data_IF_160658642164
#
_entry.id   IF_160658642164
#
_cell.length_a   1.000
_cell.length_b   1.000
_cell.length_c   1.000
_cell.angle_alpha   90.00
_cell.angle_beta   90.00
_cell.angle_gamma   90.00
#
_symmetry.space_group_name_H-M   'P 1'
#
loop_
_entity.id
_entity.type
_entity.pdbx_description
1 polymer ?
#
# COMPACT_ATOMS: atom_id res chain seq x y z
N UNK A 1 12.44 -12.72 20.39
CA UNK A 1 11.46 -11.91 20.20
C UNK A 1 10.42 -12.84 19.34
N UNK A 2 9.15 -12.04 19.46
CA UNK A 2 8.17 -13.12 18.78
C UNK A 2 8.00 -12.82 17.59
N UNK A 3 7.52 -13.21 16.79
CA UNK A 3 7.42 -12.72 15.50
C UNK A 3 6.44 -14.03 14.99
N UNK A 4 6.22 -13.63 13.38
CA UNK A 4 4.99 -14.54 12.15
C UNK A 4 5.78 -14.66 11.90
N UNK A 5 6.14 -16.33 11.15
CA UNK A 5 7.15 -16.63 10.28
C UNK A 5 6.54 -17.29 9.17
N UNK A 6 7.33 -17.18 7.87
CA UNK A 6 6.28 -18.26 6.90
C UNK A 6 7.19 -18.97 6.88
N UNK A 7 7.00 -20.74 7.23
CA UNK A 7 8.78 -21.05 6.73
C UNK A 7 8.79 -22.07 5.39
N UNK A 8 7.34 -21.91 4.80
CA UNK A 8 6.82 -22.59 3.43
C UNK A 8 5.43 -22.07 3.03
N UNK A 9 5.06 -22.09 2.16
CA UNK A 9 3.80 -22.05 1.88
C UNK A 9 2.97 -22.76 2.70
N UNK A 10 1.81 -22.71 3.27
CA UNK A 10 0.92 -22.93 3.78
C UNK A 10 1.68 -23.61 5.24
N UNK A 11 2.85 -22.97 5.74
CA UNK A 11 3.26 -23.18 6.80
C UNK A 11 3.70 -21.75 7.46
N UNK A 12 2.66 -21.47 8.19
CA UNK A 12 3.02 -20.36 8.75
C UNK A 12 2.26 -20.16 10.48
N UNK A 13 3.80 -19.52 10.96
CA UNK A 13 3.34 -20.08 12.68
C UNK A 13 3.91 -18.65 13.36
N UNK A 14 3.67 -18.61 14.90
CA UNK A 14 3.86 -17.52 15.51
C UNK A 14 4.97 -17.98 16.22
N UNK A 15 6.13 -17.65 16.48
CA UNK A 15 7.41 -18.17 17.41
C UNK A 15 8.41 -17.33 18.18
N UNK A 16 9.27 -17.96 18.93
CA UNK A 16 10.18 -16.94 19.27
C UNK A 16 11.92 -17.19 17.86
N UNK A 17 11.90 -16.37 17.71
CA UNK A 17 13.10 -15.95 17.58
C UNK A 17 14.44 -15.20 17.87
N UNK A 18 15.52 -15.36 17.57
CA UNK A 18 16.62 -14.32 17.79
C UNK A 18 16.41 -12.86 17.50
N UNK A 19 16.99 -11.90 18.27
CA UNK A 19 16.71 -10.91 17.88
C UNK A 19 17.81 -10.10 17.13
N UNK A 20 17.60 -9.21 16.22
CA UNK A 20 18.19 -8.98 15.37
C UNK A 20 19.58 -8.07 15.86
N UNK A 21 20.73 -8.18 15.00
CA UNK A 21 22.19 -7.66 15.51
C UNK A 21 21.65 -5.98 14.72
N UNK A 22 22.29 -5.22 15.54
CA UNK A 22 22.35 -3.88 14.68
C UNK A 22 24.04 -3.72 14.07
N UNK A 23 23.71 -3.20 12.74
CA UNK A 23 25.46 -2.74 12.34
C UNK A 23 25.71 -1.37 12.36
N UNK A 24 26.76 -0.52 12.26
CA UNK A 24 26.86 0.22 12.62
C UNK A 24 25.78 1.35 11.54
N UNK A 25 25.46 1.47 10.73
CA UNK A 25 24.46 2.04 10.03
C UNK A 25 23.20 2.31 10.31
N UNK A 26 22.90 0.72 10.58
CA UNK A 26 21.40 0.43 11.16
C UNK A 26 20.41 1.29 12.56
N UNK A 27 19.08 0.85 12.30
CA UNK A 27 18.77 1.05 13.74
C UNK A 27 18.34 -0.01 13.97
N UNK A 28 17.66 -0.61 15.44
CA UNK A 28 16.55 -1.43 15.84
C UNK A 28 15.49 -0.50 16.33
N UNK A 29 14.46 -0.97 15.74
CA UNK A 29 13.04 -0.87 15.46
C UNK A 29 12.18 -1.50 16.50
N UNK A 30 11.77 -1.04 17.42
CA UNK A 30 10.66 -1.93 18.19
C UNK A 30 9.26 -1.56 17.26
N UNK A 31 8.77 -3.05 16.59
CA UNK A 31 7.34 -2.50 15.36
C UNK A 31 6.26 -2.60 16.72
N UNK A 32 5.67 -1.08 16.62
CA UNK A 32 4.19 -0.98 17.37
C UNK A 32 2.99 -1.74 16.82
N UNK A 33 3.06 -1.49 15.44
CA UNK A 33 1.65 -1.95 14.30
C UNK A 33 2.41 -2.29 13.07
N UNK A 34 1.73 -2.88 12.36
CA UNK A 34 2.25 -3.73 11.13
C UNK A 34 1.03 -4.07 10.49
N UNK A 35 0.18 -3.29 8.94
CA UNK A 35 -0.69 -3.58 8.50
C UNK A 35 -0.27 -4.99 7.62
N UNK A 36 -1.44 -5.50 7.77
CA UNK A 36 -1.98 -6.48 6.80
C UNK A 36 -2.27 -6.49 5.31
N UNK A 37 -1.16 -7.19 4.29
CA UNK A 37 -1.19 -6.65 2.88
C UNK A 37 -1.71 -7.95 2.41
N UNK A 38 -2.08 -7.88 0.88
CA UNK A 38 -2.76 -8.82 0.02
C UNK A 38 -1.98 -10.14 -0.01
N UNK A 39 -0.79 -9.09 -0.37
CA UNK A 39 0.78 -9.66 -0.64
C UNK A 39 1.28 -10.40 0.61
N UNK A 40 1.49 -10.13 1.38
CA UNK A 40 1.35 -11.58 2.85
C UNK A 40 0.64 -12.73 2.63
N UNK A 41 -0.74 -12.81 2.29
CA UNK A 41 -1.10 -14.09 2.43
C UNK A 41 -1.00 -14.51 1.23
N UNK A 42 -0.56 -13.89 0.02
CA UNK A 42 -0.23 -14.54 -1.61
C UNK A 42 1.31 -15.49 -0.76
N UNK A 43 2.11 -14.55 -0.09
CA UNK A 43 3.57 -15.53 0.20
C UNK A 43 2.76 -16.56 0.85
N UNK A 44 2.21 -16.27 2.20
CA UNK A 44 1.74 -17.70 3.48
C UNK A 44 0.99 -18.57 2.21
N UNK A 45 0.29 -18.42 0.90
CA UNK A 45 -0.42 -19.79 0.77
C UNK A 45 0.31 -19.84 -0.26
N UNK A 46 1.66 -19.52 -0.68
CA UNK A 46 2.32 -19.75 -2.30
C UNK A 46 1.46 -18.94 -3.27
N UNK A 47 0.77 -18.36 -3.51
CA UNK A 47 0.52 -17.68 -4.52
C UNK A 47 1.46 -16.86 -5.19
N UNK A 48 2.42 -16.11 -4.37
CA UNK A 48 3.69 -15.35 -4.72
C UNK A 48 4.72 -15.97 -3.88
N UNK A 49 5.63 -16.23 -5.11
CA UNK A 49 6.91 -17.22 -4.86
C UNK A 49 8.34 -16.89 -6.12
N UNK A 50 7.76 -15.86 -6.42
CA UNK A 50 8.73 -14.74 -7.13
C UNK A 50 10.29 -15.42 -6.18
N UNK A 51 11.58 -16.03 -7.04
CA UNK A 51 12.48 -16.24 -6.43
C UNK A 51 13.85 -14.80 -5.54
N UNK A 52 12.90 -13.69 -6.33
CA UNK A 52 14.24 -12.28 -6.19
C UNK A 52 13.22 -11.62 -5.29
N UNK A 53 11.71 -12.23 -4.52
CA UNK A 53 11.46 -11.59 -3.91
C UNK A 53 11.06 -12.47 -2.68
N UNK A 54 10.77 -13.80 -2.85
CA UNK A 54 10.36 -14.40 -1.81
C UNK A 54 11.49 -15.48 -1.34
N UNK A 55 12.39 -15.47 -0.11
CA UNK A 55 13.17 -17.09 0.50
C UNK A 55 12.21 -17.15 1.38
N UNK A 56 11.64 -18.66 1.54
CA UNK A 56 11.58 -18.91 2.76
C UNK A 56 12.58 -19.52 3.68
N UNK A 57 12.77 -19.74 4.79
CA UNK A 57 11.66 -18.61 5.84
C UNK A 57 11.92 -17.56 5.67
N UNK A 58 10.79 -16.71 5.79
CA UNK A 58 10.38 -15.48 6.02
C UNK A 58 9.78 -14.55 7.03
N UNK A 59 9.77 -13.58 7.49
CA UNK A 59 9.08 -12.80 8.54
C UNK A 59 8.87 -11.92 7.54
N UNK A 60 7.35 -11.77 7.10
CA UNK A 60 6.51 -10.77 6.49
C UNK A 60 5.95 -9.30 7.56
N UNK A 61 5.56 -8.80 6.42
CA UNK A 61 5.20 -7.15 7.02
C UNK A 61 6.18 -6.18 6.36
N UNK A 62 5.43 -5.53 5.34
CA UNK A 62 6.00 -4.44 4.77
C UNK A 62 5.43 -2.86 4.94
N UNK A 63 4.27 -3.15 5.75
CA UNK A 63 3.85 -1.98 5.80
C UNK A 63 3.54 -1.91 7.68
N UNK A 64 4.59 -1.10 8.45
CA UNK A 64 4.69 -1.24 9.85
C UNK A 64 5.44 0.56 9.99
N UNK A 65 5.34 0.69 11.69
CA UNK A 65 5.54 1.72 11.94
C UNK A 65 5.85 1.16 13.78
N UNK A 66 7.28 2.24 14.45
CA UNK A 66 7.66 1.71 15.83
C UNK A 66 8.50 2.61 16.17
N UNK A 67 8.68 2.26 17.06
CA UNK A 67 9.89 3.24 18.11
C UNK A 67 11.21 2.58 17.99
N UNK A 68 12.26 3.51 18.15
CA UNK A 68 13.74 3.42 18.08
C UNK A 68 14.34 2.87 19.38
N UNK A 69 14.65 1.55 19.04
CA UNK A 69 15.18 1.32 20.32
C UNK A 69 16.52 1.33 20.71
N UNK A 70 17.48 0.94 19.64
CA UNK A 70 19.00 0.93 19.44
C UNK A 70 19.42 1.67 17.97
N UNK A 71 20.30 2.60 18.17
CA UNK A 71 20.96 2.93 16.85
C UNK A 71 22.30 2.60 16.66
N UNK A 72 23.09 1.87 15.93
CA UNK A 72 24.54 1.68 15.29
C UNK A 72 25.31 3.38 15.43
N UNK A 73 26.56 2.67 15.51
CA UNK A 73 27.51 3.73 15.86
C UNK A 73 27.87 4.89 14.78
N UNK A 74 27.17 4.39 13.40
CA UNK A 74 27.30 5.52 12.26
C UNK A 74 26.27 6.68 12.12
N UNK A 75 24.99 6.19 12.71
CA UNK A 75 23.55 6.79 12.90
C UNK A 75 23.42 8.45 13.32
N UNK A 76 23.25 8.90 12.61
CA UNK A 76 23.44 10.50 12.99
C UNK A 76 21.61 11.16 12.82
N UNK A 77 20.67 11.14 12.00
CA UNK A 77 19.43 11.59 11.75
C UNK A 77 18.21 11.06 13.07
N UNK A 78 18.55 9.67 13.83
CA UNK A 78 17.40 9.04 14.30
C UNK A 78 18.68 8.63 15.75
N UNK A 79 16.92 9.01 16.53
CA UNK A 79 17.91 8.38 17.90
C UNK A 79 16.64 6.84 18.82
N UNK A 80 17.40 6.45 20.05
CA UNK A 80 16.44 6.23 20.74
C UNK A 80 15.53 6.69 21.13
N UNK A 81 14.05 5.77 21.21
CA UNK A 81 12.77 6.62 21.38
C UNK A 81 12.31 7.18 20.06
N UNK A 82 13.05 7.78 19.34
CA UNK A 82 11.81 8.66 18.17
C UNK A 82 11.14 7.29 17.48
N UNK A 83 9.84 7.75 17.42
CA UNK A 83 8.39 7.31 16.10
C UNK A 83 9.09 6.98 15.02
N UNK A 84 9.00 6.22 14.35
CA UNK A 84 9.11 5.95 13.00
C UNK A 84 8.47 5.19 12.09
N UNK A 85 8.44 5.36 10.91
CA UNK A 85 8.37 4.52 9.66
C UNK A 85 9.36 4.60 8.57
N UNK A 86 9.29 2.96 8.20
CA UNK A 86 10.58 2.74 7.14
C UNK A 86 9.76 2.09 5.78
N UNK A 87 11.10 2.68 4.64
CA UNK A 87 11.09 2.53 3.28
C UNK A 87 10.71 0.64 3.09
N UNK A 88 9.71 -0.03 2.44
CA UNK A 88 9.93 -1.21 2.22
C UNK A 88 11.03 -1.52 1.40
N UNK A 89 11.68 -0.80 0.72
CA UNK A 89 12.98 -0.80 -0.06
C UNK A 89 13.76 -0.37 0.14
N UNK A 90 14.75 -1.26 0.51
CA UNK A 90 16.43 -0.63 1.12
C UNK A 90 17.01 -0.95 -0.33
N UNK A 91 17.10 0.48 -1.14
CA UNK A 91 17.75 0.28 -2.13
C UNK A 91 19.31 1.21 -2.48
N UNK A 92 20.14 1.08 -3.50
CA UNK A 92 21.36 0.99 -3.08
C UNK A 92 22.37 2.46 -3.50
N UNK A 93 21.08 3.42 -3.85
CA UNK A 93 21.05 4.91 -4.33
C UNK A 93 22.42 5.17 -5.51
N UNK A 94 23.21 3.95 -5.87
CA UNK A 94 24.05 4.36 -6.92
C UNK A 94 23.90 3.48 -8.19
N UNK A 95 23.27 3.10 -8.38
CA UNK A 95 23.03 1.85 -9.46
C UNK A 95 21.97 2.89 -10.36
N UNK A 96 22.22 3.02 -12.16
CA UNK A 96 21.87 3.38 -12.86
C UNK A 96 20.00 3.94 -12.85
N UNK A 97 19.19 3.24 -12.11
CA UNK A 97 18.47 3.43 -11.53
C UNK A 97 17.44 4.22 -10.61
N UNK A 98 18.24 3.93 -9.65
CA UNK A 98 18.77 4.80 -8.65
C UNK A 98 18.84 6.62 -8.64
N UNK A 99 19.87 6.70 -9.68
CA UNK A 99 20.70 7.65 -10.45
C UNK A 99 19.48 8.46 -11.06
N UNK A 100 18.56 7.26 -11.87
CA UNK A 100 17.79 8.32 -12.43
C UNK A 100 16.35 8.56 -11.39
N UNK A 101 16.32 8.48 -10.03
CA UNK A 101 15.30 8.69 -9.08
C UNK A 101 14.26 7.14 -9.24
N UNK A 102 14.13 6.38 -10.03
CA UNK A 102 13.62 5.21 -9.80
C UNK A 102 13.86 3.73 -9.20
N UNK A 103 14.22 4.46 -8.19
CA UNK A 103 14.67 3.46 -6.63
C UNK A 103 13.80 2.52 -6.66
N UNK A 104 12.50 2.40 -6.87
CA UNK A 104 11.95 1.03 -6.95
C UNK A 104 12.39 -0.41 -8.17
N UNK A 105 13.00 -0.32 -8.90
CA UNK A 105 13.55 -0.13 -9.96
C UNK A 105 15.24 -0.34 -9.42
N UNK A 106 15.59 -0.73 -8.29
CA UNK A 106 17.46 -0.49 -7.69
C UNK A 106 17.33 -1.84 -8.27
N UNK A 107 18.67 -2.28 -8.53
CA UNK A 107 19.39 -3.31 -9.33
C UNK A 107 19.93 -4.19 -8.00
N UNK A 108 19.92 -3.54 -7.00
CA UNK A 108 20.28 -4.32 -5.52
C UNK A 108 19.34 -4.16 -4.61
N UNK A 109 18.42 -4.11 -4.94
CA UNK A 109 17.19 -3.96 -4.05
C UNK A 109 16.84 -5.11 -3.32
N UNK A 110 16.89 -4.70 -2.05
CA UNK A 110 16.23 -5.77 -0.92
C UNK A 110 14.93 -5.00 -0.30
N UNK A 111 14.04 -6.27 0.30
CA UNK A 111 12.58 -5.67 0.95
C UNK A 111 12.84 -5.79 1.82
N UNK A 112 11.91 -5.15 2.89
CA UNK A 112 11.67 -5.49 4.25
C UNK A 112 10.19 -5.59 4.21
N UNK A 113 10.25 -7.25 4.70
CA UNK A 113 8.87 -8.05 4.95
C UNK A 113 9.01 -9.15 3.66
N UNK A 114 9.77 -9.01 3.05
CA UNK A 114 10.10 -9.90 1.92
C UNK A 114 11.83 -10.99 2.07
N UNK A 115 12.65 -10.13 1.41
CA UNK A 115 14.45 -10.31 1.37
C UNK A 115 14.80 -9.99 2.64
N UNK A 116 14.18 -9.42 3.35
CA UNK A 116 14.52 -9.02 5.05
C UNK A 116 13.60 -9.04 5.83
N UNK A 117 13.86 -9.46 6.70
CA UNK A 117 12.72 -9.58 8.00
C UNK A 117 11.60 -8.31 8.09
N UNK A 118 10.37 -8.64 8.46
CA UNK A 118 9.49 -7.49 7.91
C UNK A 118 9.02 -7.10 9.44
N UNK A 119 7.78 -6.49 9.74
CA UNK A 119 7.08 -5.41 10.71
C UNK A 119 6.14 -7.11 11.77
N UNK A 120 6.21 -7.97 11.04
CA UNK A 120 5.23 -9.33 12.01
C UNK A 120 6.43 -9.97 12.94
N UNK A 121 7.39 -9.03 13.08
CA UNK A 121 8.35 -9.14 14.43
C UNK A 121 8.44 -8.25 15.55
N UNK A 122 8.72 -8.37 16.62
CA UNK A 122 8.73 -7.45 17.89
C UNK A 122 10.47 -6.17 17.31
N UNK A 123 11.14 -6.80 16.48
CA UNK A 123 11.87 -6.00 16.59
C UNK A 123 12.41 -6.47 15.06
N UNK A 124 12.57 -4.80 14.71
CA UNK A 124 13.15 -4.64 13.06
C UNK A 124 14.32 -3.94 13.42
N UNK A 125 15.40 -4.33 12.14
CA UNK A 125 16.31 -3.67 12.10
C UNK A 125 16.42 -3.18 10.41
N UNK A 126 16.57 -1.53 10.66
CA UNK A 126 16.89 -1.33 9.57
C UNK A 126 17.63 0.06 9.07
N UNK A 127 18.10 0.06 7.75
CA UNK A 127 19.06 0.93 7.69
C UNK A 127 18.45 2.44 7.96
N UNK A 128 19.59 3.24 8.47
CA UNK A 128 19.00 5.12 8.72
C UNK A 128 18.73 5.29 7.67
N UNK A 129 18.77 5.01 6.61
CA UNK A 129 18.61 5.94 5.21
C UNK A 129 17.32 5.70 4.78
N UNK A 130 16.85 4.86 5.38
CA UNK A 130 14.90 4.40 4.65
C UNK A 130 14.51 4.38 5.88
N UNK A 131 14.68 5.20 7.38
CA UNK A 131 13.83 5.31 8.40
C UNK A 131 13.45 6.64 8.25
N UNK A 132 12.00 6.91 8.71
CA UNK A 132 11.54 8.50 8.85
C UNK A 132 10.89 8.53 10.22
N UNK A 133 11.76 9.85 10.74
CA UNK A 133 10.69 10.40 11.70
C UNK A 133 9.72 10.86 11.49
N UNK A 134 8.41 10.16 12.62
CA UNK A 134 7.38 10.93 12.72
C UNK A 134 7.43 11.68 13.95
N UNK A 135 6.54 12.87 13.76
CA UNK A 135 6.11 13.34 14.91
C UNK A 135 5.13 13.12 16.24
N UNK A 136 5.01 13.08 17.11
CA UNK A 136 4.01 12.70 18.18
C UNK A 136 2.66 12.53 17.66
N UNK A 137 2.07 13.63 17.29
CA UNK A 137 0.53 13.47 17.11
C UNK A 137 0.16 12.55 15.65
N UNK A 138 1.50 11.90 15.21
CA UNK A 138 0.89 11.20 14.05
C UNK A 138 0.94 9.92 14.62
N UNK A 139 -0.32 8.99 14.61
CA UNK A 139 -0.47 7.98 15.16
C UNK A 139 0.13 6.81 14.11
N UNK A 140 0.32 5.56 15.15
CA UNK A 140 0.88 4.38 14.20
C UNK A 140 0.10 3.82 13.10
N UNK A 141 -1.23 3.65 13.41
CA UNK A 141 -2.46 3.78 12.19
C UNK A 141 -1.71 4.57 11.00
N UNK A 142 -1.48 5.99 11.45
CA UNK A 142 -1.17 6.57 10.48
C UNK A 142 0.14 5.87 9.23
N UNK A 143 0.95 5.98 10.15
CA UNK A 143 2.56 5.50 10.18
C UNK A 143 2.39 4.50 9.22
N UNK A 144 1.54 2.90 9.28
CA UNK A 144 1.53 1.43 8.68
C UNK A 144 1.01 2.18 7.29
N UNK A 145 -0.23 3.30 7.15
CA UNK A 145 -0.81 3.18 6.27
C UNK A 145 0.24 4.08 4.64
N UNK A 146 1.46 4.63 5.37
CA UNK A 146 2.81 5.15 4.46
C UNK A 146 2.83 4.61 3.51
N UNK A 147 3.14 3.16 3.97
CA UNK A 147 3.39 2.55 2.78
C UNK A 147 2.48 2.08 1.55
N UNK A 148 1.40 1.64 1.50
CA UNK A 148 0.38 1.93 0.57
C UNK A 148 0.03 3.26 -0.03
N UNK A 149 -0.10 4.35 0.58
CA UNK A 149 0.12 5.73 0.39
C UNK A 149 0.70 6.27 -0.74
N UNK A 150 2.28 5.44 -0.40
CA UNK A 150 3.36 5.83 -1.03
C UNK A 150 3.01 5.34 -2.47
N UNK A 151 2.57 4.09 -2.54
CA UNK A 151 1.89 3.54 -3.90
C UNK A 151 1.08 4.08 -4.34
N UNK A 152 -0.20 4.47 -4.06
CA UNK A 152 -1.26 5.31 -4.42
C UNK A 152 -1.05 6.86 -5.33
N UNK A 153 0.26 7.24 -4.22
CA UNK A 153 0.51 8.50 -4.69
C UNK A 153 1.51 8.71 -6.05
N UNK A 154 2.06 7.48 -6.03
CA UNK A 154 3.14 7.28 -7.29
C UNK A 154 2.16 7.12 -8.23
N UNK A 155 1.24 5.68 -8.43
CA UNK A 155 -0.31 6.26 -9.49
C UNK A 155 -0.70 7.26 -9.63
N UNK A 156 -1.18 8.17 -8.80
CA UNK A 156 -2.18 9.34 -9.48
C UNK A 156 -0.76 10.61 -9.95
N UNK A 157 0.67 10.72 -9.51
CA UNK A 157 1.79 11.10 -10.25
C UNK A 157 1.92 11.07 -11.57
N UNK A 158 1.79 9.84 -11.92
CA UNK A 158 1.81 9.62 -13.68
C UNK A 158 0.56 9.70 -13.74
N UNK A 159 -0.41 9.49 -13.03
CA UNK A 159 -1.95 9.92 -14.11
C UNK A 159 -2.10 11.32 -14.17
N UNK A 160 -1.31 12.18 -13.13
CA UNK A 160 -1.64 13.89 -13.14
C UNK A 160 -3.05 14.22 -12.98
N UNK A 161 -3.51 14.01 -11.83
CA UNK A 161 -5.30 14.38 -11.76
C UNK A 161 -4.92 15.60 -11.49
N UNK A 162 -5.99 16.60 -12.55
CA UNK A 162 -5.78 17.97 -12.58
C UNK A 162 -7.14 19.20 -11.58
N UNK A 163 -7.33 19.97 -11.32
CA UNK A 163 -8.25 20.79 -10.50
C UNK A 163 -9.30 20.56 -11.57
N UNK A 164 -10.33 20.43 -11.42
CA UNK A 164 -11.92 20.55 -11.73
C UNK A 164 -12.09 19.01 -12.35
N UNK A 165 -11.01 18.05 -12.66
CA UNK A 165 -11.71 16.72 -13.27
C UNK A 165 -12.67 15.88 -12.35
N UNK A 166 -13.48 15.49 -13.19
CA UNK A 166 -14.23 13.86 -12.66
C UNK A 166 -13.77 12.42 -12.45
N UNK A 167 -13.47 12.12 -11.57
CA UNK A 167 -12.73 11.06 -11.23
C UNK A 167 -13.48 9.59 -10.69
N UNK A 168 -13.46 8.89 -11.16
CA UNK A 168 -13.78 7.63 -10.59
C UNK A 168 -12.57 7.23 -10.56
N UNK A 169 -13.18 6.13 -8.96
CA UNK A 169 -12.31 5.40 -7.84
C UNK A 169 -13.09 3.65 -7.84
N UNK A 170 -12.63 2.75 -8.75
CA UNK A 170 -13.41 1.81 -8.39
C UNK A 170 -12.37 0.69 -7.61
N UNK A 171 -13.08 -0.25 -6.76
CA UNK A 171 -12.96 -0.61 -5.41
C UNK A 171 -12.50 -0.03 -4.09
N UNK A 172 -12.97 -0.03 -3.22
CA UNK A 172 -12.79 0.40 -1.90
C UNK A 172 -12.61 -0.03 -0.71
N UNK A 173 -11.13 -0.96 -1.24
CA UNK A 173 -10.31 -1.39 -0.31
C UNK A 173 -9.20 -0.49 0.39
N UNK A 174 -8.56 -0.48 0.80
CA UNK A 174 -7.14 0.07 1.19
C UNK A 174 -6.51 1.37 0.32
N UNK A 175 -6.33 0.27 -0.94
CA UNK A 175 -5.85 1.26 -2.05
C UNK A 175 -6.43 2.35 -2.55
N UNK A 176 -8.28 1.95 -2.87
CA UNK A 176 -9.20 2.68 -3.55
C UNK A 176 -9.56 3.74 -1.99
N UNK A 177 -9.42 3.34 -0.71
CA UNK A 177 -9.89 4.70 0.74
C UNK A 177 -8.63 5.66 0.39
N UNK A 178 -7.31 5.28 0.12
CA UNK A 178 -6.35 6.39 0.26
C UNK A 178 -6.25 6.99 -1.09
N UNK A 179 -6.62 6.51 -2.44
CA UNK A 179 -7.08 7.06 -3.59
C UNK A 179 -7.92 8.08 -3.41
N UNK A 180 -9.43 7.61 -2.79
CA UNK A 180 -10.05 8.71 -2.48
C UNK A 180 -9.34 10.20 -1.86
N UNK A 181 -8.73 9.72 -0.46
CA UNK A 181 -8.25 11.18 0.51
C UNK A 181 -7.34 11.46 -0.20
N UNK A 182 -6.26 11.39 -0.97
CA UNK A 182 -5.44 11.98 -1.80
C UNK A 182 -5.85 12.40 -3.02
N UNK A 183 -6.75 12.07 -4.02
CA UNK A 183 -7.39 12.58 -4.85
C UNK A 183 -7.76 14.13 -4.31
N UNK A 184 -8.30 14.13 -3.46
CA UNK A 184 -9.18 15.47 -2.54
C UNK A 184 -7.79 16.54 -2.89
N UNK A 185 -6.83 15.97 -2.67
CA UNK A 185 -5.70 17.43 -2.65
C UNK A 185 -5.12 17.47 -4.05
N UNK A 186 -6.21 17.25 -4.92
CA UNK A 186 -5.87 17.94 -6.30
C UNK A 186 -7.31 18.62 -7.28
N UNK A 187 -8.10 18.97 -5.64
CA UNK A 187 -9.48 19.51 -6.07
C UNK A 187 -10.12 18.77 -7.44
N UNK A 188 -10.23 17.81 -7.19
CA UNK A 188 -11.47 17.11 -8.42
C UNK A 188 -13.37 18.12 -8.30
N UNK A 189 -14.00 18.36 -9.39
CA UNK A 189 -15.05 18.43 -9.64
C UNK A 189 -15.82 17.76 -8.63
N UNK A 190 -15.30 16.10 -8.82
CA UNK A 190 -16.54 14.93 -8.43
C UNK A 190 -15.03 13.93 -7.92
N UNK A 191 -15.71 13.03 -6.95
CA UNK A 191 -15.11 11.94 -6.69
C UNK A 191 -16.40 10.83 -6.51
N UNK A 192 -16.27 9.71 -7.43
CA UNK A 192 -17.76 8.92 -7.36
C UNK A 192 -16.67 7.74 -7.40
N UNK A 193 -16.93 6.69 -6.27
CA UNK A 193 -16.48 5.78 -6.03
C UNK A 193 -17.67 4.90 -6.27
N UNK A 194 -16.70 3.45 -6.87
CA UNK A 194 -17.64 2.08 -7.31
C UNK A 194 -17.13 1.00 -6.40
N UNK A 195 -18.27 0.43 -5.45
CA UNK A 195 -17.84 -0.47 -4.86
C UNK A 195 -19.02 -1.36 -5.02
N UNK A 196 -18.59 -2.64 -4.71
CA UNK A 196 -19.39 -4.42 -4.32
C UNK A 196 -20.12 -4.60 -3.71
N UNK A 197 -19.97 -3.60 -2.71
CA UNK A 197 -20.82 -3.87 -0.87
C UNK A 197 -21.04 -2.39 0.02
N UNK A 198 -22.06 -2.10 0.09
CA UNK A 198 -22.55 -0.94 0.82
C UNK A 198 -21.84 -0.34 1.50
N UNK A 199 -21.50 -1.02 2.61
CA UNK A 199 -20.20 -1.02 3.87
C UNK A 199 -18.72 -0.54 2.87
N UNK A 200 -18.94 -0.59 1.62
CA UNK A 200 -17.29 -0.02 1.37
C UNK A 200 -17.69 0.69 0.75
N UNK A 201 -19.08 1.20 0.53
CA UNK A 201 -19.33 2.94 -0.01
C UNK A 201 -19.60 3.87 1.15
N UNK A 202 -20.04 3.52 2.88
CA UNK A 202 -19.91 4.23 3.64
C UNK A 202 -18.52 4.60 3.62
N UNK A 203 -17.26 3.63 3.67
CA UNK A 203 -16.11 4.51 4.06
C UNK A 203 -15.61 5.16 2.71
N UNK A 204 -16.04 5.20 1.90
CA UNK A 204 -15.78 6.09 0.42
C UNK A 204 -16.43 7.37 0.38
N UNK A 205 -17.60 7.20 1.15
CA UNK A 205 -18.31 9.14 1.15
C UNK A 205 -17.31 9.80 2.79
N UNK A 206 -17.25 8.86 3.53
CA UNK A 206 -16.87 9.18 4.57
C UNK A 206 -15.09 10.08 4.62
N UNK A 207 -14.29 9.42 3.75
CA UNK A 207 -13.37 9.52 3.11
C UNK A 207 -13.42 10.74 2.17
N UNK A 208 -14.89 11.18 1.73
CA UNK A 208 -14.84 12.04 0.83
C UNK A 208 -15.01 11.97 -0.77
N UNK A 209 -15.49 10.64 -0.95
CA UNK A 209 -16.04 10.42 -2.49
C UNK A 209 -17.07 11.77 -2.58
N UNK A 210 -17.85 12.28 -3.66
CA UNK A 210 -19.00 12.74 -3.49
C UNK A 210 -20.00 12.30 -3.74
N UNK A 211 -20.20 11.31 -4.57
CA UNK A 211 -20.76 10.28 -5.11
C UNK A 211 -20.23 8.52 -4.54
N UNK A 212 -21.58 7.64 -4.87
CA UNK A 212 -21.19 6.16 -4.87
C UNK A 212 -21.88 5.78 -5.58
N UNK A 213 -21.25 4.15 -5.81
CA UNK A 213 -22.21 3.96 -6.90
C UNK A 213 -21.97 1.82 -6.69
N UNK A 214 -23.34 1.77 -6.39
CA UNK A 214 -22.95 0.13 -6.18
C UNK A 214 -22.62 -0.74 -6.97
N UNK A 215 -21.87 -0.99 -7.58
CA UNK A 215 -21.40 -1.81 -8.94
C UNK A 215 -21.69 -3.16 -9.03
N UNK A 216 -22.43 -3.50 -10.01
CA UNK A 216 -22.84 -4.88 -10.60
C UNK A 216 -23.20 -4.73 -12.14
N UNK A 217 -24.03 -5.37 -12.41
CA UNK A 217 -24.40 -6.01 -13.65
C UNK A 217 -25.66 -4.74 -13.83
N UNK A 218 -25.43 -4.19 -15.34
CA UNK A 218 -25.86 -2.94 -15.21
C UNK A 218 -25.61 -1.40 -15.00
N UNK A 219 -24.31 -1.50 -14.23
CA UNK A 219 -23.72 0.00 -13.80
C UNK A 219 -23.59 0.65 -15.10
N UNK A 220 -24.09 2.65 -15.23
CA UNK A 220 -23.92 2.74 -16.27
C UNK A 220 -23.18 3.28 -16.78
N UNK A 221 -22.03 2.84 -17.73
CA UNK A 221 -20.61 3.46 -18.39
C UNK A 221 -20.57 4.79 -18.95
N UNK A 222 -21.76 5.67 -18.86
CA UNK A 222 -22.24 6.88 -19.57
C UNK A 222 -21.31 8.27 -18.43
N UNK A 223 -20.59 8.05 -17.34
CA UNK A 223 -20.48 8.37 -16.15
C UNK A 223 -18.93 9.75 -17.18
N UNK A 224 -18.54 9.82 -18.23
CA UNK A 224 -17.52 10.81 -18.73
C UNK A 224 -16.53 10.93 -17.88
N UNK A 225 -15.78 9.91 -16.96
CA UNK A 225 -14.77 10.52 -15.51
C UNK A 225 -13.57 10.69 -16.95
N UNK A 226 -13.04 12.00 -16.39
CA UNK A 226 -11.43 12.38 -17.07
C UNK A 226 -10.15 11.28 -16.21
N UNK A 227 -10.45 10.71 -15.34
CA UNK A 227 -9.49 9.67 -14.73
C UNK A 227 -9.84 8.97 -14.07
N UNK A 228 -10.30 7.70 -13.97
CA UNK A 228 -10.80 6.63 -13.73
C UNK A 228 -9.48 5.40 -12.91
N UNK A 229 -9.57 5.66 -11.28
CA UNK A 229 -8.19 4.72 -10.39
C UNK A 229 -9.09 3.39 -10.46
N UNK A 230 -8.52 1.90 -10.75
CA UNK A 230 -8.88 1.06 -10.40
C UNK A 230 -7.91 0.44 -9.67
N UNK A 231 -8.63 -0.34 -8.43
CA UNK A 231 -7.68 -0.25 -7.42
C UNK A 231 -8.64 -2.27 -7.14
N UNK A 232 -9.17 -2.63 -7.37
CA UNK A 232 -9.85 -3.74 -6.79
C UNK A 232 -9.18 -4.98 -7.68
N UNK A 233 -8.30 -4.73 -8.66
CA UNK A 233 -7.09 -5.95 -9.12
C UNK A 233 -7.81 -7.22 -10.22
N UNK A 234 -9.12 -6.56 -10.34
CA UNK A 234 -10.44 -7.49 -11.10
C UNK A 234 -10.58 -7.27 -12.92
N UNK A 235 -10.43 -8.41 -13.46
CA UNK A 235 -10.53 -8.09 -15.17
C UNK A 235 -11.97 -7.49 -15.84
N UNK A 236 -12.63 -7.53 -14.41
CA UNK A 236 -14.30 -6.86 -15.06
C UNK A 236 -14.19 -5.33 -14.43
N UNK A 237 -13.11 -5.05 -13.79
CA UNK A 237 -12.99 -3.67 -12.79
C UNK A 237 -12.05 -2.91 -13.77
N UNK A 238 -11.02 -3.90 -14.53
CA UNK A 238 -10.23 -3.18 -15.79
C UNK A 238 -11.48 -2.84 -16.70
N UNK A 239 -12.46 -3.14 -17.48
CA UNK A 239 -13.19 -3.24 -18.24
C UNK A 239 -13.53 -1.95 -18.08
N UNK A 240 -14.56 -2.42 -16.57
CA UNK A 240 -15.54 -0.84 -16.26
C UNK A 240 -14.52 0.48 -16.19
N UNK A 241 -13.54 0.36 -15.49
CA UNK A 241 -13.16 1.61 -16.06
C UNK A 241 -12.83 2.39 -17.38
N UNK A 242 -11.94 1.32 -18.27
CA UNK A 242 -12.53 1.83 -19.79
C UNK A 242 -13.62 2.17 -20.42
N UNK A 243 -14.75 1.67 -19.79
CA UNK A 243 -16.30 2.34 -20.22
C UNK A 243 -16.53 3.36 -19.32
N UNK A 244 -16.25 3.96 -18.17
CA UNK A 244 -16.28 5.02 -17.27
C UNK A 244 -15.77 6.09 -18.26
N UNK A 245 -14.51 5.91 -18.50
CA UNK A 245 -13.55 7.07 -19.07
C UNK A 245 -13.81 7.39 -20.29
N UNK A 246 -13.83 8.78 -20.17
CA UNK A 246 -14.23 9.63 -21.08
C UNK A 246 -13.82 9.68 -21.99
N UNK A 247 -13.57 9.68 -23.68
CA UNK A 247 -12.38 10.20 -25.06
C UNK A 247 -11.58 11.01 -24.20
N UNK A 248 -10.31 10.98 -24.71
CA UNK A 248 -9.37 11.53 -24.22
C UNK A 248 -8.83 11.35 -22.72
N UNK A 249 -9.30 11.08 -21.97
CA UNK A 249 -9.19 10.13 -20.94
C UNK A 249 -8.33 9.51 -19.66
N UNK A 250 -8.16 9.10 -18.96
CA UNK A 250 -7.23 8.64 -18.44
C UNK A 250 -7.61 7.36 -17.80
N UNK A 251 -6.97 6.30 -17.68
CA UNK A 251 -7.00 4.97 -16.53
C UNK A 251 -6.15 4.89 -15.79
N UNK A 252 -6.07 4.64 -14.78
CA UNK A 252 -5.02 4.20 -14.13
C UNK A 252 -5.02 2.92 -13.42
N UNK A 253 -4.14 1.64 -13.38
CA UNK A 253 -4.13 0.64 -13.16
C UNK A 253 -3.07 0.37 -11.97
N UNK A 254 -4.00 0.25 -10.48
CA UNK A 254 -3.32 -0.06 -9.57
C UNK A 254 -3.28 -1.37 -8.95
N UNK A 255 -4.67 -2.19 -8.77
CA UNK A 255 -5.10 -3.36 -8.62
C UNK A 255 -4.07 -4.76 -9.56
N UNK A 256 -4.07 -5.72 -8.47
CA UNK A 256 -3.43 -6.94 -9.45
C UNK A 256 -4.02 -8.14 -9.47
N UNK A 257 -4.30 -8.10 -10.57
CA UNK A 257 -5.61 -9.58 -11.16
C UNK A 257 -5.07 -10.87 -9.95
N UNK A 258 -3.75 -10.90 -10.01
CA UNK A 258 -2.94 -12.47 -10.12
C UNK A 258 -2.46 -13.76 -11.46
N UNK A 259 -1.86 -14.23 -10.68
CA UNK A 259 -0.96 -15.16 -12.24
C UNK A 259 -2.21 -15.90 -12.52
N UNK A 260 -1.89 -15.86 -13.93
CA UNK A 260 -3.31 -16.62 -15.22
C UNK A 260 -4.81 -16.12 -15.44
N UNK A 261 -4.41 -14.53 -14.33
CA UNK A 261 -5.96 -13.54 -14.60
C UNK A 261 -5.56 -13.07 -15.94
N UNK A 262 -6.14 -12.81 -17.29
CA UNK A 262 -6.39 -12.22 -18.30
C UNK A 262 -7.49 -11.25 -18.25
N UNK A 263 -7.11 -10.08 -18.79
CA UNK A 263 -8.41 -9.08 -20.01
C UNK A 263 -7.76 -9.12 -20.83
N UNK A 264 -9.49 -9.49 -22.10
CA UNK A 264 -9.22 -8.74 -23.34
C UNK A 264 -9.61 -7.50 -23.36
N UNK A 265 -9.43 -6.77 -23.94
CA UNK A 265 -9.71 -5.24 -24.42
C UNK A 265 -9.55 -5.33 -25.84
N UNK A 266 -10.38 -4.69 -26.53
CA UNK A 266 -10.01 -4.08 -28.21
C UNK A 266 -9.34 -3.29 -28.23
N UNK A 267 -8.07 -3.53 -28.73
CA UNK A 267 -7.57 -2.53 -29.27
C UNK A 267 -7.94 -0.73 -29.67
N UNK A 268 -8.62 -0.98 -30.77
CA UNK A 268 -9.59 -0.21 -31.30
C UNK A 268 -10.60 1.04 -29.98
N UNK A 269 -10.41 -0.06 -28.92
CA UNK A 269 -11.51 0.78 -27.92
C UNK A 269 -10.13 1.88 -27.56
N UNK A 270 -9.12 1.87 -27.27
CA UNK A 270 -8.32 2.92 -26.56
C UNK A 270 -7.79 3.62 -27.96
N UNK A 271 -7.93 3.45 -29.09
CA UNK A 271 -7.86 4.19 -30.09
C UNK A 271 -8.74 4.99 -30.21
N UNK A 272 -10.10 4.44 -30.29
CA UNK A 272 -11.19 5.17 -30.59
C UNK A 272 -11.45 6.18 -29.59
N UNK A 273 -11.06 6.02 -28.13
CA UNK A 273 -11.43 7.05 -27.50
C UNK A 273 -10.21 8.03 -27.14
N UNK A 274 -8.93 7.62 -28.38
CA UNK A 274 -8.09 8.52 -27.55
C UNK A 274 -7.30 8.79 -25.92
N UNK A 275 -7.73 7.21 -25.43
CA UNK A 275 -7.48 6.80 -24.16
C UNK A 275 -5.84 6.51 -23.51
N UNK A 276 -5.49 6.76 -22.61
CA UNK A 276 -4.04 6.51 -21.72
C UNK A 276 -4.75 5.48 -20.62
N UNK A 277 -4.03 4.33 -21.39
CA UNK A 277 -4.07 3.27 -20.11
C UNK A 277 -2.72 3.11 -19.09
N UNK A 278 -2.65 3.41 -18.34
CA UNK A 278 -1.41 3.82 -17.14
C UNK A 278 -1.45 2.73 -15.74
N UNK A 279 -0.16 1.81 -16.20
CA UNK A 279 0.07 0.93 -14.92
C UNK A 279 1.12 1.77 -13.76
N UNK A 280 0.92 1.05 -12.62
CA UNK A 280 1.66 1.62 -11.69
C UNK A 280 1.89 0.55 -10.43
N UNK A 281 3.04 0.19 -9.69
CA UNK A 281 3.36 -0.74 -8.86
C UNK A 281 4.50 0.38 -8.16
N UNK A 282 4.48 -0.23 -6.72
CA UNK A 282 5.38 0.50 -5.57
C UNK A 282 5.42 2.11 -5.64
N UNK A 283 6.57 2.28 -5.29
CA UNK A 283 7.15 4.12 -5.53
C UNK A 283 9.09 4.27 -5.09
N UNK A 284 9.36 5.26 -5.74
CA UNK A 284 10.72 5.74 -5.31
C UNK A 284 10.57 6.63 -4.03
N UNK A 285 11.47 6.27 -3.40
CA UNK A 285 11.88 7.31 -1.77
C UNK A 285 11.24 8.72 -2.01
N UNK A 286 11.06 9.09 -3.27
CA UNK A 286 10.71 10.40 -2.80
C UNK A 286 9.50 10.67 -2.92
N UNK A 287 8.79 9.57 -3.25
CA UNK A 287 6.97 9.90 -2.94
C UNK A 287 6.81 9.36 -1.32
N UNK A 288 7.91 8.47 -0.82
CA UNK A 288 7.59 8.03 0.56
C UNK A 288 7.72 9.32 1.63
N UNK A 289 9.11 10.26 1.03
CA UNK A 289 9.13 11.53 2.25
C UNK A 289 7.73 12.74 1.73
N UNK A 290 7.08 12.32 0.66
CA UNK A 290 6.43 13.38 0.51
C UNK A 290 4.78 12.91 1.35
N UNK A 291 4.51 11.53 1.32
CA UNK A 291 3.56 10.96 2.43
C UNK A 291 3.77 11.13 3.58
N UNK A 292 5.09 10.88 4.11
CA UNK A 292 5.08 11.49 5.78
C UNK A 292 4.81 13.09 5.91
N UNK A 293 5.62 14.10 4.93
CA UNK A 293 5.36 15.03 5.30
C UNK A 293 4.04 16.04 4.82
N UNK A 294 3.13 15.29 4.00
CA UNK A 294 1.63 15.44 4.14
C UNK A 294 0.88 15.28 5.53
N UNK A 295 1.13 13.99 6.13
CA UNK A 295 0.73 13.54 7.35
C UNK A 295 1.41 14.15 8.48
N UNK A 296 2.37 14.28 8.49
CA UNK A 296 3.47 15.52 9.88
C UNK A 296 2.74 16.77 9.48
N UNK A 297 2.41 17.51 8.66
CA UNK A 297 2.41 18.41 8.27
C UNK A 297 0.24 19.16 8.60
N UNK A 298 -0.42 17.53 8.95
CA UNK A 298 -1.83 17.25 9.14
C UNK A 298 -2.78 17.87 7.76
N UNK A 299 -1.88 17.61 6.62
CA UNK A 299 -2.65 17.70 5.15
C UNK A 299 -3.82 16.64 4.87
N UNK A 300 -2.76 15.51 5.45
CA UNK A 300 -3.51 14.07 5.37
C UNK A 300 -3.99 13.38 6.58
N UNK A 301 -5.22 12.68 6.54
CA UNK A 301 -5.49 12.34 7.73
C UNK A 301 -5.97 11.06 7.14
N UNK A 302 -4.95 9.91 7.23
CA UNK A 302 -4.86 8.29 6.88
C UNK A 302 -5.29 7.19 8.18
N UNK A 303 -5.99 7.64 9.47
CA UNK A 303 -6.10 7.28 10.40
C UNK A 303 -7.84 6.44 10.22
N UNK A 304 -8.78 7.21 9.17
CA UNK A 304 -9.86 6.61 9.26
C UNK A 304 -9.99 5.37 7.88
N UNK A 305 -9.03 4.74 7.14
CA UNK A 305 -8.93 3.83 6.84
C UNK A 305 -8.34 2.23 7.15
N UNK A 306 -7.74 2.81 8.28
CA UNK A 306 -8.18 1.54 9.51
C UNK A 306 -8.84 1.10 10.26
N UNK A 307 -9.52 -0.01 9.76
CA UNK A 307 -10.78 -0.36 10.05
C UNK A 307 -11.26 -1.49 11.47
N UNK A 308 -9.57 -2.12 11.14
CA UNK A 308 -9.95 -3.48 12.11
C UNK A 308 -7.81 -3.57 12.80
N UNK A 309 -8.57 -3.71 14.41
CA UNK A 309 -7.37 -3.80 14.43
C UNK A 309 -6.69 -5.35 15.84
N UNK A 310 -6.00 -6.31 15.33
CA UNK A 310 -5.67 -7.68 16.52
C UNK A 310 -4.43 -7.42 16.95
N UNK A 311 -4.53 -8.18 18.00
CA UNK A 311 -3.08 -8.73 18.31
C UNK A 311 -2.24 -9.63 17.68
N UNK A 312 -1.00 -9.12 17.31
CA UNK A 312 -0.32 -10.11 16.24
C UNK A 312 -0.28 -11.80 16.61
N UNK A 313 -0.74 -11.66 18.08
CA UNK A 313 -0.77 -13.52 18.10
C UNK A 313 -2.09 -13.77 17.11
N UNK A 314 -3.18 -13.07 16.90
CA UNK A 314 -3.96 -13.60 16.06
C UNK A 314 -4.47 -12.79 14.79
N UNK A 315 -2.94 -13.02 14.15
CA UNK A 315 -2.96 -12.92 12.86
C UNK A 315 -3.79 -14.21 11.83
N UNK A 316 -3.84 -15.10 12.36
CA UNK A 316 -4.74 -15.85 11.56
C UNK A 316 -6.25 -16.11 11.23
N UNK A 317 -6.98 -14.86 12.85
CA UNK A 317 -8.22 -14.54 12.53
C UNK A 317 -8.16 -13.19 11.67
N UNK A 318 -6.75 -12.32 11.48
CA UNK A 318 -6.70 -11.03 10.97
C UNK A 318 -6.93 -11.71 9.32
N UNK A 319 -6.22 -12.37 9.19
CA UNK A 319 -6.18 -13.39 7.65
C UNK A 319 -7.84 -13.48 7.23
N UNK A 320 -8.47 -14.46 8.05
CA UNK A 320 -9.30 -14.89 7.73
C UNK A 320 -10.66 -13.73 7.56
N UNK A 321 -10.20 -12.51 8.33
CA UNK A 321 -11.49 -11.64 7.91
C UNK A 321 -10.86 -10.96 6.78
N UNK A 322 -9.81 -10.83 6.35
CA UNK A 322 -9.36 -10.58 5.36
C UNK A 322 -10.27 -11.18 3.83
N UNK A 323 -10.18 -12.33 4.02
CA UNK A 323 -10.80 -13.56 2.87
C UNK A 323 -12.23 -13.33 3.12
N UNK A 324 -12.68 -13.37 4.08
CA UNK A 324 -14.18 -13.25 4.47
C UNK A 324 -14.85 -12.04 4.27
N UNK A 325 -14.00 -10.90 4.27
CA UNK A 325 -14.51 -9.45 4.08
C UNK A 325 -16.01 -9.19 4.48
N UNK A 326 -16.80 -9.70 6.00
CA UNK A 326 -17.65 -9.35 6.45
C UNK A 326 -17.55 -7.89 7.02
N UNK A 327 -18.09 -7.14 6.50
CA UNK A 327 -18.26 -5.54 7.27
C UNK A 327 -17.68 -4.93 6.80
N UNK A 328 -17.10 -3.41 6.82
CA UNK A 328 -16.30 -2.46 6.57
C UNK A 328 -14.95 -2.63 6.16
N UNK A 329 -14.25 -4.05 5.57
CA UNK A 329 -12.59 -4.12 5.43
C UNK A 329 -12.12 -3.42 4.64
N UNK A 330 -10.68 -2.60 5.07
CA UNK A 330 -9.94 -1.35 4.52
C UNK A 330 -8.47 -1.68 4.83
N UNK A 331 -8.03 -1.26 6.04
CA UNK A 331 -6.76 -1.59 6.05
C UNK A 331 -6.85 -2.32 8.11
N UNK A 332 -6.77 -3.78 8.36
CA UNK A 332 -6.04 -4.09 9.39
C UNK A 332 -4.75 -4.38 9.56
N UNK A 333 -4.56 -3.73 10.68
CA UNK A 333 -3.48 -4.00 11.11
C UNK A 333 -3.12 -4.81 12.87
N UNK A 334 -1.78 -5.17 12.92
CA UNK A 334 -1.22 -6.47 13.70
C UNK A 334 -0.84 -5.28 14.97
N UNK A 335 -1.21 -5.67 16.29
CA UNK A 335 -0.41 -4.95 17.11
C UNK A 335 0.65 -5.49 18.11
N UNK A 336 1.63 -4.96 18.50
CA UNK A 336 2.45 -5.48 19.00
C UNK A 336 2.91 -4.87 20.36
N UNK A 337 2.73 -6.34 21.17
CA UNK A 337 2.74 -5.79 22.85
C UNK A 337 3.76 -4.84 23.51
#
# INVERSE_FOLDING_TARGET
MKAVVIERPNGVVYRDLEAPSVGPGDVLVHSRMAGLCRTDIEMMTGAFTDPRWVHYPVVPGHEWAGVVVEVGADVQSVRAGDRVVCEGFVTCHRCPRCRAGETQWCERIEAIGFTRPGGYAELVAAPERVVHVLPEHVSFDAGVLVEPASVVLNGLQKASPRPGEAVGVIGVGTLGSLAIALLRLHSPARIVAYGVREEELELASRLGATSVVLAGDGTPADAELDLVVETAGAPVAVRLATELCRPSGRVLLLGIAGEGRSLTLPSDLLVGKDMALIGSIAYPAAVWSRIVGLVSDRVLDLDPVVTHRFPISEFADAVRLMDDRHGIVAKIVLEHA
#
